data_IF_575861414409
#
_entry.id   IF_575861414409
#
_cell.length_a   1.000
_cell.length_b   1.000
_cell.length_c   1.000
_cell.angle_alpha   90.00
_cell.angle_beta   90.00
_cell.angle_gamma   90.00
#
_symmetry.space_group_name_H-M   'P 1'
#
loop_
_entity.id
_entity.type
_entity.pdbx_description
1 polymer ?
#
# COMPACT_ATOMS: atom_id res chain seq x y z
N UNK A 1 -6.31 21.76 -16.89
CA UNK A 1 -6.81 22.45 -15.70
C UNK A 1 -8.17 21.84 -15.05
N UNK A 2 -7.96 21.24 -13.77
CA UNK A 2 -9.12 20.64 -13.21
C UNK A 2 -9.95 21.84 -12.53
N UNK A 3 -9.82 23.19 -11.97
CA UNK A 3 -10.03 24.30 -12.05
C UNK A 3 -10.22 25.25 -13.14
N UNK A 4 -11.57 24.81 -13.31
CA UNK A 4 -12.20 26.19 -14.47
C UNK A 4 -12.48 27.60 -13.85
N UNK A 5 -12.05 28.29 -14.76
CA UNK A 5 -12.42 29.72 -14.73
C UNK A 5 -13.89 30.21 -14.86
N UNK A 6 -14.50 29.05 -15.43
CA UNK A 6 -16.43 29.55 -15.38
C UNK A 6 -16.58 29.22 -14.56
N UNK A 7 -16.13 27.95 -13.20
CA UNK A 7 -16.76 27.87 -12.33
C UNK A 7 -16.12 29.03 -10.64
N UNK A 8 -16.11 29.81 -11.24
CA UNK A 8 -15.54 30.55 -10.06
C UNK A 8 -17.35 30.97 -9.35
N UNK A 9 -16.82 31.07 -8.00
CA UNK A 9 -15.71 31.12 -6.95
C UNK A 9 -15.86 29.46 -6.13
N UNK A 10 -16.70 28.93 -6.54
CA UNK A 10 -17.00 27.49 -5.94
C UNK A 10 -16.35 26.10 -6.75
N UNK A 11 -15.46 26.16 -8.30
CA UNK A 11 -15.07 25.44 -8.87
C UNK A 11 -15.23 23.53 -7.71
N UNK A 12 -16.72 23.57 -8.67
CA UNK A 12 -17.23 22.43 -8.47
C UNK A 12 -16.53 20.97 -9.00
N UNK A 13 -15.90 21.20 -10.22
CA UNK A 13 -15.70 20.11 -10.98
C UNK A 13 -13.61 19.67 -10.30
N UNK A 14 -13.21 20.75 -9.75
CA UNK A 14 -12.26 20.74 -9.02
C UNK A 14 -12.16 20.17 -7.35
N UNK A 15 -13.49 20.51 -6.86
CA UNK A 15 -13.52 19.88 -5.74
C UNK A 15 -13.89 18.56 -5.64
N UNK A 16 -14.71 18.11 -6.98
CA UNK A 16 -15.20 16.67 -7.00
C UNK A 16 -13.86 15.40 -7.53
N UNK A 17 -13.07 16.49 -7.94
CA UNK A 17 -11.94 15.71 -8.43
C UNK A 17 -11.07 15.29 -7.31
N UNK A 18 -10.74 15.95 -6.36
CA UNK A 18 -9.98 15.93 -5.23
C UNK A 18 -10.68 15.01 -4.35
N UNK A 19 -11.85 14.73 -3.75
CA UNK A 19 -12.32 13.55 -3.31
C UNK A 19 -12.21 12.41 -3.72
N UNK A 20 -12.97 12.64 -5.43
CA UNK A 20 -12.76 11.26 -6.01
C UNK A 20 -11.21 10.69 -5.74
N UNK A 21 -10.15 11.57 -6.30
CA UNK A 21 -8.94 10.94 -6.14
C UNK A 21 -8.10 10.50 -4.30
N UNK A 22 -8.70 11.38 -3.81
CA UNK A 22 -8.41 11.35 -2.49
C UNK A 22 -9.16 9.92 -1.88
N UNK A 23 -10.24 9.21 -2.48
CA UNK A 23 -11.19 8.16 -1.72
C UNK A 23 -10.52 7.49 -2.67
N UNK A 24 -9.98 7.11 -3.70
CA UNK A 24 -9.42 6.54 -4.42
C UNK A 24 -7.98 5.69 -3.47
N UNK A 25 -7.18 6.70 -3.02
CA UNK A 25 -6.01 6.58 -2.86
C UNK A 25 -5.97 5.84 -1.07
N UNK A 26 -7.20 6.35 -0.30
CA UNK A 26 -8.07 5.84 0.55
C UNK A 26 -7.88 4.57 0.12
N UNK A 27 -8.46 3.82 -0.51
CA UNK A 27 -9.03 2.75 -0.93
C UNK A 27 -8.13 1.85 -1.04
N UNK A 28 -6.93 2.47 -1.63
CA UNK A 28 -5.75 1.47 -2.45
C UNK A 28 -5.33 1.19 -0.83
N UNK A 29 -4.78 2.15 0.01
CA UNK A 29 -3.85 2.12 0.88
C UNK A 29 -4.68 0.96 2.00
N UNK A 30 -5.74 0.99 2.33
CA UNK A 30 -6.81 -0.31 3.02
C UNK A 30 -6.64 -1.37 2.01
N UNK A 31 -6.64 -1.34 1.26
CA UNK A 31 -6.26 -2.71 0.39
C UNK A 31 -4.81 -3.29 0.21
N UNK A 32 -3.86 -2.80 0.36
CA UNK A 32 -2.47 -2.85 0.45
C UNK A 32 -2.54 -3.51 1.82
N UNK A 33 -2.88 -2.63 2.76
CA UNK A 33 -2.79 -2.87 4.48
C UNK A 33 -3.15 -4.46 4.60
N UNK A 34 -4.66 -4.73 3.90
CA UNK A 34 -5.24 -5.64 4.39
C UNK A 34 -4.67 -6.74 3.73
N UNK A 35 -3.82 -6.38 2.64
CA UNK A 35 -3.32 -7.90 1.61
C UNK A 35 -1.83 -8.10 2.65
N UNK A 36 -1.23 -7.07 3.45
CA UNK A 36 0.29 -6.75 4.10
C UNK A 36 -0.03 -7.58 5.39
N UNK A 37 -1.15 -7.36 5.76
CA UNK A 37 -1.49 -8.09 7.22
C UNK A 37 -1.72 -9.17 7.35
N UNK A 38 -2.43 -9.48 5.90
CA UNK A 38 -3.18 -11.13 5.97
C UNK A 38 -1.64 -12.04 5.35
N UNK A 39 -0.80 -11.59 4.64
CA UNK A 39 0.69 -12.20 4.01
C UNK A 39 1.30 -12.42 5.77
N UNK A 40 1.54 -11.45 6.20
CA UNK A 40 2.03 -11.52 7.69
C UNK A 40 1.54 -12.89 8.58
N UNK A 41 0.23 -12.07 8.65
CA UNK A 41 -0.39 -13.63 9.28
C UNK A 41 0.07 -15.11 8.95
N UNK A 42 -0.26 -15.06 7.57
CA UNK A 42 -0.13 -16.95 6.86
C UNK A 42 1.27 -16.96 7.05
N UNK A 43 2.03 -15.80 7.58
CA UNK A 43 3.76 -16.44 7.53
C UNK A 43 3.93 -16.65 9.26
N UNK A 44 3.49 -15.35 9.84
CA UNK A 44 3.59 -16.17 11.37
C UNK A 44 2.68 -17.61 11.44
N UNK A 45 1.80 -18.13 11.22
CA UNK A 45 1.43 -19.26 11.50
C UNK A 45 2.17 -20.71 10.60
N UNK A 46 3.14 -20.23 9.80
CA UNK A 46 3.93 -20.89 9.29
C UNK A 46 5.28 -21.18 10.27
N UNK A 47 5.38 -20.61 10.72
CA UNK A 47 6.67 -20.90 11.86
C UNK A 47 7.75 -19.76 11.68
N UNK A 48 8.02 -19.37 10.42
CA UNK A 48 9.04 -18.51 10.18
C UNK A 48 9.63 -17.73 10.97
N UNK A 49 10.57 -18.09 11.59
CA UNK A 49 11.74 -17.21 12.66
C UNK A 49 12.91 -16.67 11.62
N UNK A 50 12.59 -15.19 11.62
CA UNK A 50 13.25 -14.20 10.55
C UNK A 50 14.94 -14.30 11.10
N UNK A 51 15.44 -15.21 10.28
CA UNK A 51 17.09 -15.21 10.83
C UNK A 51 17.72 -14.38 9.73
N UNK A 52 18.72 -13.53 9.95
CA UNK A 52 19.35 -12.74 9.32
C UNK A 52 20.75 -13.09 8.85
N UNK A 53 21.14 -14.38 9.09
CA UNK A 53 22.59 -14.58 8.97
C UNK A 53 22.85 -14.96 7.50
N UNK A 54 21.42 -15.40 6.67
CA UNK A 54 21.62 -15.58 4.80
C UNK A 54 21.06 -14.56 4.18
N UNK A 55 20.53 -13.68 5.05
CA UNK A 55 19.78 -12.79 4.43
C UNK A 55 19.59 -12.19 2.96
N UNK A 56 21.24 -11.97 2.97
CA UNK A 56 21.52 -11.39 1.59
C UNK A 56 22.01 -12.51 0.43
N UNK A 57 22.16 -13.83 0.91
CA UNK A 57 22.38 -15.03 -0.31
C UNK A 57 21.02 -15.49 -0.73
N UNK A 58 19.81 -15.23 -0.06
CA UNK A 58 18.44 -15.94 -0.41
C UNK A 58 17.54 -15.22 -1.28
N UNK A 59 18.04 -14.81 -2.40
CA UNK A 59 16.72 -14.32 -3.29
C UNK A 59 16.68 -12.36 -2.73
N UNK A 60 17.30 -11.56 -3.60
CA UNK A 60 16.53 -9.83 -3.96
C UNK A 60 15.63 -9.41 -3.53
N UNK A 61 14.57 -10.22 -3.66
CA UNK A 61 13.13 -9.81 -3.99
C UNK A 61 12.19 -10.11 -2.50
N UNK A 62 11.75 -9.30 -1.94
CA UNK A 62 10.91 -9.37 -0.64
C UNK A 62 9.70 -10.38 -0.63
N UNK A 63 9.63 -10.98 -1.69
CA UNK A 63 8.65 -11.78 -2.42
C UNK A 63 9.16 -13.45 -2.31
N UNK A 64 10.22 -13.37 -2.58
CA UNK A 64 10.78 -14.84 -2.35
C UNK A 64 11.65 -14.91 -1.39
N UNK A 65 11.95 -13.95 -0.22
CA UNK A 65 12.62 -14.51 0.98
C UNK A 65 11.50 -14.59 2.17
N UNK A 66 11.42 -15.62 2.54
CA UNK A 66 10.02 -15.95 3.43
C UNK A 66 10.53 -15.35 4.76
N UNK A 67 11.60 -15.54 4.66
CA UNK A 67 12.30 -14.54 6.09
C UNK A 67 12.05 -13.37 6.93
N UNK A 68 11.71 -12.08 5.54
CA UNK A 68 11.41 -10.57 5.75
C UNK A 68 10.26 -10.62 5.93
N UNK A 69 9.58 -9.62 7.11
CA UNK A 69 7.74 -9.51 6.97
C UNK A 69 7.97 -8.20 6.37
N UNK A 70 6.81 -7.87 5.70
CA UNK A 70 6.54 -6.61 5.58
C UNK A 70 6.00 -5.66 6.39
N UNK A 71 7.69 -4.64 6.85
CA UNK A 71 7.13 -3.59 7.18
C UNK A 71 6.42 -2.53 6.92
N UNK A 72 5.36 -1.99 7.56
CA UNK A 72 4.55 -0.74 7.56
C UNK A 72 4.11 0.32 8.46
#
# INVERSE_FOLDING_TARGET
MTFLKSEIPMYNTGWAFIISMQSVSIMLALLYRFFVTRENKKRDAAGFSESFDHAFEDDLTDKCSMNFRYVY
#
